data_IF_036762709180
#
_entry.id   IF_036762709180
#
_cell.length_a   1.000
_cell.length_b   1.000
_cell.length_c   1.000
_cell.angle_alpha   90.00
_cell.angle_beta   90.00
_cell.angle_gamma   90.00
#
_symmetry.space_group_name_H-M   'P 1'
#
loop_
_entity.id
_entity.type
_entity.pdbx_description
1 polymer ?
#
# COMPACT_ATOMS: atom_id res chain seq x y z
N UNK A 1 5.85 -26.55 28.92
CA UNK A 1 5.99 -25.50 27.83
C UNK A 1 6.55 -24.46 28.03
N UNK A 2 7.68 -24.17 27.96
CA UNK A 2 8.56 -23.22 28.08
C UNK A 2 7.80 -22.16 26.96
N UNK A 3 7.73 -20.48 27.44
CA UNK A 3 7.84 -19.20 26.82
C UNK A 3 8.30 -18.63 26.68
N UNK A 4 9.19 -19.56 24.81
CA UNK A 4 10.39 -18.50 24.38
C UNK A 4 9.56 -18.65 23.14
N UNK A 5 8.56 -17.72 23.08
CA UNK A 5 8.06 -17.12 21.68
C UNK A 5 6.70 -16.02 21.35
N UNK A 6 7.48 -15.11 22.82
CA UNK A 6 6.36 -13.64 23.02
C UNK A 6 6.95 -13.29 21.53
N UNK A 7 5.88 -12.55 20.83
CA UNK A 7 6.12 -11.62 19.32
C UNK A 7 6.17 -10.04 19.89
N UNK A 8 6.16 -10.28 21.54
CA UNK A 8 6.94 -9.10 22.23
C UNK A 8 8.41 -9.06 23.02
N UNK A 9 9.13 -9.78 22.49
CA UNK A 9 10.04 -10.15 22.77
C UNK A 9 11.24 -8.80 21.84
N UNK A 10 12.18 -8.80 22.25
CA UNK A 10 13.47 -7.77 21.41
C UNK A 10 14.04 -8.51 20.57
N UNK A 11 14.18 -9.57 20.45
CA UNK A 11 14.70 -10.65 19.37
C UNK A 11 13.13 -10.95 18.12
N UNK A 12 12.21 -10.74 18.56
CA UNK A 12 11.03 -10.69 17.46
C UNK A 12 11.60 -9.45 16.74
N UNK A 13 11.54 -8.49 17.57
CA UNK A 13 11.40 -6.69 16.73
C UNK A 13 12.74 -6.34 15.82
N UNK A 14 14.15 -7.01 16.23
CA UNK A 14 15.12 -7.09 15.51
C UNK A 14 15.15 -7.73 14.54
N UNK A 15 14.58 -9.33 14.35
CA UNK A 15 14.04 -9.86 12.72
C UNK A 15 13.33 -8.98 12.16
N UNK A 16 12.19 -8.46 12.29
CA UNK A 16 11.61 -7.94 11.75
C UNK A 16 11.75 -6.22 11.25
N UNK A 17 13.26 -5.37 11.80
CA UNK A 17 13.13 -4.33 11.50
C UNK A 17 13.35 -3.45 10.01
N UNK A 18 14.12 -4.67 9.46
CA UNK A 18 14.51 -4.41 8.21
C UNK A 18 13.41 -4.95 6.90
N UNK A 19 12.34 -5.57 7.28
CA UNK A 19 10.99 -5.85 6.39
C UNK A 19 10.55 -4.45 6.04
N UNK A 20 10.11 -4.66 5.00
CA UNK A 20 9.18 -3.63 4.22
C UNK A 20 8.25 -3.84 5.03
N UNK A 21 7.75 -2.77 5.32
CA UNK A 21 6.45 -2.43 6.15
C UNK A 21 5.27 -2.08 4.88
N UNK A 22 5.80 -1.58 4.21
CA UNK A 22 4.47 -1.09 2.60
C UNK A 22 4.33 -2.62 2.33
N UNK A 23 5.14 -3.55 1.79
CA UNK A 23 4.78 -4.77 1.31
C UNK A 23 3.59 -5.67 2.02
N UNK A 24 4.23 -5.13 3.45
CA UNK A 24 3.25 -5.79 4.66
C UNK A 24 1.78 -5.55 4.01
N UNK A 25 1.52 -4.04 4.66
CA UNK A 25 0.44 -3.33 4.17
C UNK A 25 -0.16 -3.64 3.36
N UNK A 26 0.17 -3.70 2.01
CA UNK A 26 -0.19 -4.21 0.83
C UNK A 26 -0.80 -5.98 0.75
N UNK A 27 -0.19 -6.97 1.47
CA UNK A 27 -0.85 -8.17 1.47
C UNK A 27 -2.11 -7.93 2.46
N UNK A 28 -2.41 -6.82 3.06
CA UNK A 28 -3.81 -6.83 3.99
C UNK A 28 -4.61 -6.38 2.90
N UNK A 29 -3.89 -5.53 1.97
CA UNK A 29 -5.46 -5.17 0.88
C UNK A 29 -5.39 -5.91 -0.27
N UNK A 30 -4.72 -6.80 -0.13
CA UNK A 30 -4.42 -8.26 -1.36
C UNK A 30 -5.61 -9.09 -1.22
N UNK A 31 -5.85 -9.25 0.91
CA UNK A 31 -6.87 -10.18 1.00
C UNK A 31 -8.22 -9.58 1.13
N UNK A 32 -8.80 -8.43 1.36
CA UNK A 32 -9.50 -7.51 1.18
C UNK A 32 -10.43 -7.97 -0.11
N UNK A 33 -11.73 -8.58 -0.22
CA UNK A 33 -12.94 -8.24 -1.13
C UNK A 33 -12.78 -7.51 -1.23
N UNK A 34 -13.42 -6.40 -0.66
CA UNK A 34 -13.42 -4.81 -0.65
C UNK A 34 -12.56 -4.24 -1.65
N UNK A 35 -11.73 -4.22 -1.14
CA UNK A 35 -10.10 -3.41 -1.85
C UNK A 35 -10.61 -3.91 -3.13
N UNK A 36 -10.35 -5.11 -3.13
CA UNK A 36 -9.93 -5.97 -4.58
C UNK A 36 -11.43 -5.49 -5.59
N UNK A 37 -12.47 -5.47 -5.43
CA UNK A 37 -13.43 -4.67 -5.81
C UNK A 37 -13.50 -3.20 -5.91
N UNK A 38 -13.36 -2.57 -5.41
CA UNK A 38 -12.96 -1.18 -5.40
C UNK A 38 -11.79 -0.86 -6.49
N UNK A 39 -10.73 -1.98 -6.29
CA UNK A 39 -9.54 -1.89 -7.36
C UNK A 39 -10.14 -2.01 -8.78
N UNK A 40 -10.72 -2.73 -8.70
CA UNK A 40 -11.46 -3.22 -10.32
C UNK A 40 -11.62 -2.62 -10.62
N UNK A 41 -12.95 -1.73 -10.48
CA UNK A 41 -14.14 -0.31 -10.50
C UNK A 41 -13.17 0.54 -10.89
N UNK A 42 -12.11 0.96 -10.14
CA UNK A 42 -11.22 2.44 -10.49
C UNK A 42 -10.30 1.70 -11.81
N UNK A 43 -9.99 0.88 -11.89
CA UNK A 43 -8.98 -0.05 -13.37
C UNK A 43 -9.80 0.58 -13.83
N UNK A 44 -11.29 -0.10 -14.02
CA UNK A 44 -12.28 -0.08 -15.10
C UNK A 44 -12.39 1.48 -15.68
N UNK A 45 -12.90 2.83 -14.57
CA UNK A 45 -13.10 3.98 -14.80
C UNK A 45 -11.69 4.49 -15.21
N UNK A 46 -10.47 4.16 -14.88
CA UNK A 46 -9.76 4.56 -15.09
C UNK A 46 -9.26 4.47 -16.81
N UNK A 47 -9.53 3.14 -17.23
CA UNK A 47 -9.52 3.17 -18.84
C UNK A 47 -10.58 3.52 -19.83
N UNK A 48 -11.87 3.76 -19.26
CA UNK A 48 -12.53 4.27 -20.09
C UNK A 48 -12.49 5.67 -19.93
N UNK A 49 -11.93 6.28 -19.40
CA UNK A 49 -11.24 7.68 -18.89
C UNK A 49 -10.29 7.94 -18.85
N UNK A 50 -8.85 8.17 -20.04
CA UNK A 50 -7.86 7.85 -19.38
C UNK A 50 -7.05 9.56 -18.58
N UNK A 51 -7.92 10.36 -19.04
CA UNK A 51 -7.44 11.99 -18.67
C UNK A 51 -7.88 11.75 -17.25
N UNK A 52 -8.74 10.93 -16.51
CA UNK A 52 -8.95 11.19 -15.31
C UNK A 52 -8.44 10.01 -14.41
N UNK A 53 -7.88 8.75 -15.09
CA UNK A 53 -7.13 7.68 -14.47
C UNK A 53 -6.28 7.89 -13.17
N UNK A 54 -5.37 9.09 -13.68
CA UNK A 54 -4.89 9.62 -12.19
C UNK A 54 -5.36 9.83 -10.80
N UNK A 55 -6.61 10.67 -11.18
CA UNK A 55 -7.22 11.38 -10.23
C UNK A 55 -8.43 9.91 -9.85
N UNK A 56 -8.93 8.97 -10.41
CA UNK A 56 -9.57 7.61 -9.68
C UNK A 56 -8.63 7.10 -9.06
N UNK A 57 -7.66 7.02 -9.69
CA UNK A 57 -6.25 5.68 -8.53
C UNK A 57 -5.95 6.90 -7.36
N UNK A 58 -6.14 8.23 -7.37
CA UNK A 58 -5.39 8.92 -6.25
C UNK A 58 -6.21 8.80 -5.56
N UNK A 59 -7.87 8.74 -5.87
CA UNK A 59 -9.30 8.61 -4.64
C UNK A 59 -9.14 7.32 -4.34
N UNK A 60 -8.89 6.19 -4.90
CA UNK A 60 -8.77 4.80 -4.43
C UNK A 60 -7.44 5.06 -3.10
N UNK A 61 -6.76 5.58 -3.54
CA UNK A 61 -5.41 5.62 -2.72
C UNK A 61 -5.54 6.68 -1.03
N UNK A 62 -6.50 7.64 -1.16
CA UNK A 62 -7.07 8.71 -0.12
C UNK A 62 -7.91 7.67 0.31
N UNK A 63 -9.33 6.71 -0.01
CA UNK A 63 -9.87 5.98 0.78
C UNK A 63 -9.29 4.71 1.38
N UNK A 64 -8.34 3.91 1.22
CA UNK A 64 -8.01 2.79 1.65
C UNK A 64 -6.36 3.69 2.35
N UNK A 65 -5.95 4.44 2.81
CA UNK A 65 -4.59 4.94 3.16
C UNK A 65 -3.43 4.58 2.41
N UNK A 66 -3.60 4.48 0.86
CA UNK A 66 -2.16 4.21 0.12
C UNK A 66 -1.42 5.49 -0.02
N UNK A 67 -1.43 6.50 0.98
CA UNK A 67 -0.51 7.36 0.78
C UNK A 67 0.72 6.97 0.81
N UNK A 68 1.44 7.00 -0.74
CA UNK A 68 2.98 7.32 -0.84
C UNK A 68 3.24 8.40 -0.96
N UNK A 69 4.35 8.81 0.20
CA UNK A 69 5.44 10.19 -0.40
C UNK A 69 5.70 10.08 -1.95
N UNK A 70 4.82 10.80 -2.42
CA UNK A 70 5.23 11.27 -4.27
C UNK A 70 6.76 11.79 -3.95
N UNK A 71 7.53 11.13 -4.16
CA UNK A 71 8.87 11.71 -4.66
C UNK A 71 8.25 12.74 -5.56
N UNK A 72 8.98 13.85 -4.94
CA UNK A 72 9.12 15.36 -5.53
C UNK A 72 9.61 15.23 -7.03
N UNK A 73 8.88 15.27 -8.32
CA UNK A 73 9.88 14.85 -9.32
C UNK A 73 10.89 16.26 -9.01
N UNK A 74 12.36 15.59 -9.73
CA UNK A 74 13.31 16.55 -9.60
C UNK A 74 13.09 16.91 -11.03
N UNK A 75 12.57 18.54 -10.56
CA UNK A 75 13.29 19.37 -12.26
C UNK A 75 14.37 19.14 -12.25
N UNK A 76 15.31 18.20 -13.25
CA UNK A 76 16.20 18.50 -13.88
C UNK A 76 16.57 19.94 -14.47
N UNK A 77 16.51 20.83 -13.90
CA UNK A 77 17.24 22.02 -14.92
C UNK A 77 18.32 21.85 -16.12
N UNK A 78 17.79 22.21 -16.87
CA UNK A 78 18.69 22.14 -18.24
C UNK A 78 19.28 23.66 -18.95
#
# INVERSE_FOLDING_TARGET
MSGDGSWRSADYAERFKTHDHADFAQEFLRRSPDYAREYAKTEQRAAADPAKAQEEREGLARRWGLSFPLRSRKISDR
#
